data_IF_387167997551
#
_entry.id   IF_387167997551
#
_cell.length_a   1.000
_cell.length_b   1.000
_cell.length_c   1.000
_cell.angle_alpha   90.00
_cell.angle_beta   90.00
_cell.angle_gamma   90.00
#
_symmetry.space_group_name_H-M   'P 1'
#
loop_
_entity.id
_entity.type
_entity.pdbx_description
1 polymer ?
#
# COMPACT_ATOMS: atom_id res chain seq x y z
N UNK A 1 -31.34 13.82 -3.01
CA UNK A 1 -30.71 13.55 -1.99
C UNK A 1 -29.32 13.80 -2.16
N UNK A 2 -28.47 14.27 -1.56
CA UNK A 2 -27.29 14.19 -1.36
C UNK A 2 -26.55 14.62 -0.56
N UNK A 3 -25.89 14.00 0.43
CA UNK A 3 -25.34 14.50 1.90
C UNK A 3 -23.94 14.83 1.31
N UNK A 4 -23.70 15.89 2.22
CA UNK A 4 -22.39 16.54 2.44
C UNK A 4 -21.24 15.40 2.85
N UNK A 5 -20.14 15.01 2.33
CA UNK A 5 -19.24 13.78 2.93
C UNK A 5 -17.78 14.40 2.47
N UNK A 6 -16.81 14.19 3.40
CA UNK A 6 -15.28 14.36 3.59
C UNK A 6 -14.50 13.17 2.68
N UNK A 7 -13.80 13.46 1.98
CA UNK A 7 -13.01 11.71 1.98
C UNK A 7 -11.67 12.32 2.14
N UNK A 8 -10.42 11.15 2.99
CA UNK A 8 -9.44 11.63 3.27
C UNK A 8 -8.31 10.55 2.21
N UNK A 9 -7.28 10.97 2.26
CA UNK A 9 -6.22 10.76 1.14
C UNK A 9 -4.95 10.72 2.25
N UNK A 10 -4.45 9.33 1.96
CA UNK A 10 -3.15 8.64 2.93
C UNK A 10 -2.41 8.75 1.59
N UNK A 11 -1.21 9.66 1.48
CA UNK A 11 -0.19 9.39 0.83
C UNK A 11 0.99 9.04 1.66
N UNK A 12 2.06 7.60 1.31
CA UNK A 12 3.19 7.84 1.34
C UNK A 12 4.13 9.17 0.53
N UNK A 13 5.55 9.31 1.17
CA UNK A 13 6.26 10.15 0.75
C UNK A 13 6.78 10.21 -0.90
N UNK A 14 6.77 8.67 -1.37
CA UNK A 14 6.95 8.22 -2.49
C UNK A 14 5.67 8.25 -3.24
N UNK A 15 4.72 8.67 -2.89
CA UNK A 15 3.54 8.80 -3.95
C UNK A 15 2.59 10.23 -4.09
N UNK A 16 3.84 11.07 -3.74
CA UNK A 16 2.90 12.42 -3.34
C UNK A 16 2.97 13.15 -5.31
N UNK A 17 3.64 12.32 -6.22
CA UNK A 17 3.45 12.77 -7.43
C UNK A 17 1.98 12.41 -8.17
N UNK A 18 1.32 11.23 -7.21
CA UNK A 18 0.22 11.37 -7.39
C UNK A 18 -1.24 12.40 -7.43
N UNK A 19 -0.32 14.00 -6.38
CA UNK A 19 -1.30 14.70 -6.28
C UNK A 19 -1.13 15.70 -7.94
N UNK A 20 -0.12 15.55 -8.07
CA UNK A 20 -0.13 16.13 -9.88
C UNK A 20 -1.08 15.48 -10.70
N UNK A 21 -1.00 13.98 -10.78
CA UNK A 21 -1.59 13.38 -11.12
C UNK A 21 -3.52 13.42 -11.21
N UNK A 22 -3.72 13.85 -9.83
CA UNK A 22 -4.81 14.27 -9.42
C UNK A 22 -5.59 15.74 -9.91
N UNK A 23 -4.86 16.93 -9.81
CA UNK A 23 -4.75 17.96 -9.74
C UNK A 23 -4.98 18.17 -12.13
N UNK A 24 -4.41 17.10 -12.58
CA UNK A 24 -4.93 17.06 -14.13
C UNK A 24 -6.31 16.71 -14.62
N UNK A 25 -7.03 15.87 -13.18
CA UNK A 25 -8.53 15.47 -13.06
C UNK A 25 -9.20 16.47 -12.72
N UNK A 26 -9.07 17.65 -11.66
CA UNK A 26 -9.43 18.50 -11.59
C UNK A 26 -10.17 18.00 -10.01
N UNK A 27 -9.06 17.44 -9.13
CA UNK A 27 -9.14 17.05 -7.78
C UNK A 27 -7.79 17.87 -7.37
N UNK A 28 -8.38 19.06 -6.39
CA UNK A 28 -7.83 19.68 -5.59
C UNK A 28 -8.15 19.02 -4.23
N UNK A 29 -6.53 18.83 -3.39
CA UNK A 29 -6.53 17.86 -2.30
C UNK A 29 -5.95 19.22 -1.00
N UNK A 30 -6.49 19.21 -0.30
CA UNK A 30 -5.89 20.31 1.19
C UNK A 30 -4.82 19.27 1.98
N UNK A 31 -3.77 20.13 2.84
CA UNK A 31 -3.32 18.99 3.93
C UNK A 31 -3.98 18.80 5.20
N UNK A 32 -3.69 18.04 5.17
CA UNK A 32 -4.51 17.19 6.71
C UNK A 32 -3.43 17.58 7.87
N UNK A 33 -3.64 18.75 8.70
CA UNK A 33 -2.59 18.79 9.79
C UNK A 33 -2.66 17.79 10.68
N UNK A 34 -2.02 16.88 10.47
CA UNK A 34 -1.91 15.40 11.32
C UNK A 34 -1.05 15.38 12.61
N UNK A 35 -0.45 16.35 12.78
CA UNK A 35 0.34 16.64 14.13
C UNK A 35 -0.72 17.25 15.09
N UNK A 36 -1.44 18.21 14.59
CA UNK A 36 -2.38 19.10 15.58
C UNK A 36 -3.61 17.60 15.95
N UNK A 37 -3.74 16.52 14.57
CA UNK A 37 -4.84 15.78 15.10
C UNK A 37 -4.47 14.67 16.55
N UNK A 38 -3.47 14.74 15.90
CA UNK A 38 -2.19 13.36 16.97
C UNK A 38 -1.94 14.02 18.50
N UNK A 39 -2.14 15.68 18.58
CA UNK A 39 -1.48 15.96 19.69
C UNK A 39 -3.28 16.14 20.24
N UNK A 40 -4.19 16.06 19.52
CA UNK A 40 -5.70 15.96 20.72
C UNK A 40 -6.32 14.65 20.51
N UNK A 41 -5.54 13.46 20.68
CA UNK A 41 -5.77 12.54 20.84
C UNK A 41 -5.76 12.49 22.59
N UNK A 42 -6.66 11.82 23.39
CA UNK A 42 -6.41 11.80 25.09
C UNK A 42 -5.22 10.74 25.16
N UNK A 43 -4.18 10.75 25.84
CA UNK A 43 -3.16 9.55 26.24
C UNK A 43 -3.55 9.31 27.86
N UNK A 44 -4.17 8.19 27.74
CA UNK A 44 -4.22 7.87 29.28
C UNK A 44 -3.55 7.38 30.20
N UNK A 45 -1.85 7.88 29.91
CA UNK A 45 -0.83 7.57 30.81
C UNK A 45 0.04 8.54 30.46
N UNK A 46 0.29 9.18 31.47
CA UNK A 46 1.59 10.66 31.67
C UNK A 46 1.25 11.88 31.52
N UNK A 47 0.85 12.98 32.52
CA UNK A 47 1.12 14.32 32.46
C UNK A 47 2.00 15.04 32.60
N UNK A 48 2.87 13.95 32.09
CA UNK A 48 4.58 14.82 32.22
C UNK A 48 5.11 15.43 30.77
N UNK A 49 5.04 16.65 30.63
CA UNK A 49 5.62 17.35 29.63
C UNK A 49 6.33 17.06 28.41
N UNK A 50 4.87 17.08 27.72
CA UNK A 50 5.08 15.91 26.13
C UNK A 50 6.21 17.26 25.22
N UNK A 51 7.52 16.99 25.62
CA UNK A 51 8.22 17.84 24.27
C UNK A 51 7.77 17.91 22.81
N UNK A 52 7.11 18.58 22.56
CA UNK A 52 6.52 17.96 21.07
C UNK A 52 7.45 17.62 20.15
N UNK A 53 6.57 16.40 19.79
CA UNK A 53 7.33 15.56 19.05
C UNK A 53 7.55 16.11 17.73
N UNK A 54 8.89 16.73 17.25
CA UNK A 54 8.88 16.87 15.92
C UNK A 54 8.71 15.75 14.93
N UNK A 55 9.22 14.43 15.16
CA UNK A 55 8.79 13.35 14.35
C UNK A 55 7.42 12.64 14.54
N UNK A 56 6.25 12.48 13.87
CA UNK A 56 4.91 11.98 13.69
C UNK A 56 5.95 10.53 14.30
N UNK A 57 6.45 9.72 13.99
CA UNK A 57 6.44 8.44 14.18
C UNK A 57 7.28 8.19 15.70
N UNK A 58 7.95 9.18 16.48
CA UNK A 58 7.74 9.19 17.69
C UNK A 58 6.63 9.89 18.80
N UNK A 59 5.29 9.73 18.26
CA UNK A 59 4.41 10.35 19.29
C UNK A 59 3.89 9.51 19.80
N UNK A 60 3.74 10.03 21.52
CA UNK A 60 3.49 8.66 22.25
C UNK A 60 2.22 7.69 22.21
N UNK A 61 1.24 8.33 21.26
CA UNK A 61 0.25 7.82 21.11
C UNK A 61 0.34 6.85 19.80
N UNK A 62 1.18 7.33 18.63
CA UNK A 62 1.42 6.28 17.88
C UNK A 62 1.83 4.94 18.11
N UNK A 63 3.74 5.24 19.25
CA UNK A 63 3.83 4.13 19.58
C UNK A 63 3.02 3.12 20.37
N UNK A 64 2.18 4.04 21.10
CA UNK A 64 1.21 2.80 22.09
C UNK A 64 0.21 1.99 21.15
N UNK A 65 -0.39 3.09 20.38
CA UNK A 65 -0.92 2.11 19.19
C UNK A 65 -0.47 0.86 18.29
N UNK A 66 0.75 1.38 17.68
CA UNK A 66 1.52 0.39 17.27
C UNK A 66 1.74 -0.79 18.43
N UNK A 67 2.49 -0.57 19.41
CA UNK A 67 2.75 -1.83 20.46
C UNK A 67 1.48 -2.93 20.63
N UNK A 68 0.28 -1.99 20.58
CA UNK A 68 -0.89 -2.99 21.44
C UNK A 68 -1.40 -3.39 20.21
N UNK A 69 -1.17 -3.17 18.92
CA UNK A 69 -1.31 -3.80 17.63
C UNK A 69 -0.74 -5.40 17.51
N UNK A 70 0.73 -4.76 17.26
CA UNK A 70 1.78 -5.67 17.41
C UNK A 70 1.90 -7.09 18.19
N UNK A 71 1.59 -6.29 19.75
CA UNK A 71 1.06 -7.61 20.81
C UNK A 71 -0.01 -8.46 20.53
N UNK A 72 -1.54 -7.81 19.95
CA UNK A 72 -2.78 -8.08 19.75
C UNK A 72 -2.49 -9.43 18.90
N UNK A 73 -1.37 -8.80 17.19
CA UNK A 73 -1.41 -9.88 16.07
C UNK A 73 -0.52 -11.15 16.69
N UNK A 74 0.53 -10.53 17.19
CA UNK A 74 1.84 -11.82 18.61
C UNK A 74 1.29 -12.78 18.79
N UNK A 75 -0.29 -12.41 19.85
CA UNK A 75 -0.62 -13.17 20.42
C UNK A 75 -1.30 -14.88 20.29
N UNK A 76 -1.78 -14.68 18.60
CA UNK A 76 -2.43 -14.86 17.95
C UNK A 76 -2.21 -15.74 16.79
N UNK A 77 -1.91 -17.00 16.43
CA UNK A 77 -1.33 -17.70 15.40
C UNK A 77 -1.92 -16.95 14.15
N UNK A 78 -3.49 -17.27 14.28
CA UNK A 78 -4.59 -16.89 13.14
C UNK A 78 -4.93 -15.34 12.36
N UNK A 79 -4.40 -14.36 13.57
CA UNK A 79 -4.49 -13.03 13.19
C UNK A 79 -2.81 -13.10 12.38
N UNK A 80 -1.64 -13.51 12.89
CA UNK A 80 -0.45 -13.34 12.28
C UNK A 80 -0.38 -13.69 11.06
N UNK A 81 -0.93 -14.63 10.62
CA UNK A 81 -1.33 -15.45 9.18
C UNK A 81 -2.18 -14.05 8.21
N UNK A 82 -3.20 -13.93 8.58
CA UNK A 82 -4.44 -12.95 7.90
C UNK A 82 -3.23 -11.40 7.79
N UNK A 83 -2.36 -10.77 8.91
CA UNK A 83 -1.95 -10.02 8.87
C UNK A 83 -0.83 -10.23 7.48
N UNK A 84 -0.05 -11.54 7.36
CA UNK A 84 1.08 -12.11 6.60
C UNK A 84 -0.09 -11.99 5.03
N UNK A 85 -0.87 -12.85 5.42
CA UNK A 85 -1.27 -12.71 3.87
C UNK A 85 -2.65 -11.03 3.71
N UNK A 86 -3.07 -10.29 4.26
CA UNK A 86 -3.50 -9.16 4.12
C UNK A 86 -1.64 -8.17 3.31
N UNK A 87 -0.53 -8.15 3.96
CA UNK A 87 0.64 -7.57 3.07
C UNK A 87 0.50 -8.19 2.23
N UNK A 88 0.76 -9.39 1.74
CA UNK A 88 0.98 -10.01 0.90
C UNK A 88 -0.04 -9.57 -0.82
N UNK A 89 -1.09 -9.45 -0.05
CA UNK A 89 -2.30 -8.68 -1.05
C UNK A 89 -1.96 -7.32 -1.20
N UNK A 90 -1.99 -6.08 -0.34
CA UNK A 90 -1.57 -5.37 -0.83
C UNK A 90 -0.47 -4.19 -1.62
N UNK A 91 0.78 -5.65 -1.43
CA UNK A 91 1.62 -5.50 -2.07
C UNK A 91 1.70 -5.77 -3.89
N UNK A 92 0.81 -6.71 -3.55
CA UNK A 92 0.72 -6.94 -5.04
C UNK A 92 -0.27 -6.03 -6.08
N UNK A 93 -1.24 -5.71 -5.05
CA UNK A 93 -2.28 -4.72 -5.47
C UNK A 93 -1.75 -3.28 -6.14
N UNK A 94 -0.59 -2.70 -5.04
CA UNK A 94 0.34 -2.02 -5.05
C UNK A 94 0.74 -2.03 -7.04
N UNK A 95 1.24 -3.18 -6.91
CA UNK A 95 1.94 -3.45 -8.50
C UNK A 95 1.06 -3.45 -9.67
N UNK A 96 -0.09 -3.73 -9.74
CA UNK A 96 -1.14 -4.17 -10.74
C UNK A 96 -1.49 -2.19 -11.25
N UNK A 97 -0.89 -1.33 -11.28
CA UNK A 97 -0.77 0.29 -12.04
C UNK A 97 -0.54 -0.10 -13.14
N UNK A 98 -1.11 0.46 -14.04
CA UNK A 98 -0.95 0.59 -15.78
C UNK A 98 -0.70 2.28 -16.19
N UNK A 99 0.17 2.41 -17.10
CA UNK A 99 0.33 4.12 -17.55
C UNK A 99 0.92 4.57 -16.33
N UNK A 100 0.35 5.78 -16.35
CA UNK A 100 1.03 6.96 -15.69
C UNK A 100 1.37 6.40 -14.03
N UNK A 101 0.13 6.05 -13.92
CA UNK A 101 0.30 5.59 -12.16
C UNK A 101 1.05 4.72 -12.01
N UNK A 102 1.55 3.81 -12.80
CA UNK A 102 3.00 3.02 -12.66
C UNK A 102 4.35 3.54 -12.41
N UNK A 103 4.27 4.98 -12.89
CA UNK A 103 5.40 5.74 -12.03
C UNK A 103 5.66 6.28 -11.09
N UNK A 104 4.23 6.57 -10.72
CA UNK A 104 4.04 6.92 -9.12
C UNK A 104 4.04 5.58 -8.28
N UNK A 105 3.55 4.60 -8.39
CA UNK A 105 3.60 3.80 -7.45
C UNK A 105 4.22 2.57 -7.55
N UNK A 106 5.50 2.63 -7.77
CA UNK A 106 6.81 1.86 -7.86
C UNK A 106 7.03 1.22 -6.83
N UNK A 107 6.86 -0.26 -6.49
CA UNK A 107 7.12 -1.36 -5.51
C UNK A 107 8.72 -0.95 -4.91
N UNK A 108 10.00 -0.15 -6.15
CA UNK A 108 11.07 -0.30 -6.14
C UNK A 108 11.55 0.73 -4.85
N UNK A 109 10.77 2.02 -4.54
CA UNK A 109 10.57 3.26 -4.17
C UNK A 109 10.34 3.12 -2.77
N UNK A 110 9.28 1.66 -2.67
CA UNK A 110 8.90 1.75 -0.89
C UNK A 110 9.62 0.60 -0.29
N UNK A 111 9.81 1.71 0.21
CA UNK A 111 10.40 0.63 2.47
C UNK A 111 9.01 -0.87 2.52
N UNK A 112 9.49 -1.61 2.08
CA UNK A 112 8.50 -2.59 2.23
C UNK A 112 8.69 -3.41 3.91
N UNK A 113 9.63 -2.75 4.83
CA UNK A 113 9.52 -2.91 6.14
C UNK A 113 8.79 -2.22 6.99
N UNK A 114 8.67 -0.94 5.84
CA UNK A 114 7.70 0.16 7.05
C UNK A 114 6.29 -0.32 6.56
N UNK A 115 6.07 -0.55 5.51
CA UNK A 115 4.50 -1.29 4.71
C UNK A 115 4.38 -2.41 5.35
N UNK A 116 5.19 -3.39 6.22
CA UNK A 116 5.10 -4.80 6.95
C UNK A 116 4.63 -3.51 8.48
N UNK A 117 5.11 -3.36 8.96
CA UNK A 117 4.99 -2.30 10.62
C UNK A 117 3.80 -1.93 10.45
N UNK A 118 3.45 -1.16 9.07
CA UNK A 118 1.95 -0.93 9.31
C UNK A 118 0.85 -1.89 9.35
N UNK A 119 0.90 -2.96 8.68
CA UNK A 119 -0.02 -4.23 9.06
C UNK A 119 0.65 -5.64 10.22
N UNK A 120 1.31 -4.23 11.25
CA UNK A 120 1.80 -4.63 12.36
C UNK A 120 2.66 -5.58 13.32
N UNK A 121 3.37 -6.51 11.59
CA UNK A 121 4.17 -7.53 11.22
C UNK A 121 5.82 -6.70 12.14
N UNK A 122 6.11 -7.93 12.49
CA UNK A 122 7.72 -7.63 13.53
C UNK A 122 8.72 -7.87 12.74
N UNK A 123 8.74 -8.62 11.24
CA UNK A 123 9.69 -8.89 10.21
C UNK A 123 8.88 -8.88 9.16
N UNK A 124 9.57 -8.31 7.71
CA UNK A 124 8.79 -8.24 6.48
C UNK A 124 8.44 -9.90 6.35
N UNK A 125 7.51 -10.18 5.74
CA UNK A 125 7.08 -11.32 4.96
C UNK A 125 8.46 -12.11 4.13
N UNK A 126 9.12 -12.66 4.28
CA UNK A 126 9.83 -13.04 3.04
C UNK A 126 9.34 -14.21 1.60
N UNK A 127 7.78 -14.20 1.85
CA UNK A 127 6.75 -14.85 1.11
C UNK A 127 6.32 -14.00 -0.44
N UNK A 128 6.70 -12.69 0.29
CA UNK A 128 6.72 -11.34 -1.14
C UNK A 128 8.15 -12.01 -2.80
N UNK A 129 8.40 -12.31 -2.19
CA UNK A 129 9.98 -12.42 -3.52
C UNK A 129 8.72 -13.79 -4.11
N UNK A 130 8.65 -14.88 -3.54
CA UNK A 130 7.88 -16.13 -4.34
C UNK A 130 6.92 -15.75 -4.62
N UNK A 131 6.34 -15.43 -4.15
CA UNK A 131 5.05 -14.61 -4.73
C UNK A 131 4.72 -13.71 -6.18
N UNK A 132 5.28 -13.27 -5.83
CA UNK A 132 5.84 -12.02 -7.48
C UNK A 132 6.52 -12.80 -8.37
N UNK A 133 7.53 -14.36 -8.18
CA UNK A 133 7.95 -14.66 -9.10
C UNK A 133 6.92 -15.59 -9.84
N UNK A 134 5.81 -16.08 -9.15
CA UNK A 134 5.37 -17.07 -9.11
C UNK A 134 3.97 -16.04 -10.22
N UNK A 135 3.65 -15.12 -10.01
CA UNK A 135 2.33 -14.59 -10.64
C UNK A 135 3.41 -13.96 -11.85
N UNK A 136 4.33 -13.48 -11.79
CA UNK A 136 5.01 -13.23 -13.00
C UNK A 136 5.15 -14.43 -14.34
N UNK A 137 5.50 -15.53 -14.12
CA UNK A 137 5.46 -16.81 -14.88
C UNK A 137 3.77 -17.17 -15.10
N UNK A 138 2.83 -16.53 -14.11
CA UNK A 138 1.64 -17.16 -14.56
C UNK A 138 0.84 -16.21 -15.95
N UNK A 139 1.50 -14.90 -15.50
CA UNK A 139 1.35 -14.19 -16.32
C UNK A 139 2.22 -14.42 -17.57
N UNK A 140 3.65 -14.42 -18.18
CA UNK A 140 4.02 -15.20 -19.11
C UNK A 140 3.46 -16.49 -19.55
N UNK A 141 2.86 -17.22 -19.03
CA UNK A 141 2.07 -18.34 -19.34
C UNK A 141 0.62 -18.34 -20.09
N UNK A 142 -0.22 -16.98 -19.76
CA UNK A 142 -1.51 -16.29 -19.95
C UNK A 142 -0.75 -15.62 -21.39
N UNK A 143 0.17 -15.29 -21.10
CA UNK A 143 0.35 -14.06 -22.29
C UNK A 143 0.63 -15.21 -23.59
N UNK A 144 1.67 -15.76 -23.52
CA UNK A 144 2.20 -17.18 -24.46
C UNK A 144 0.85 -18.14 -25.11
N UNK A 145 -0.15 -17.96 -24.42
CA UNK A 145 -1.71 -18.91 -24.40
C UNK A 145 -2.52 -18.18 -25.49
N UNK A 146 -2.62 -16.55 -24.97
CA UNK A 146 -3.37 -16.00 -26.40
C UNK A 146 -2.25 -15.22 -27.43
N UNK A 147 -1.57 -15.57 -27.85
CA UNK A 147 -0.58 -15.56 -29.12
C UNK A 147 -0.18 -16.21 -30.19
N UNK A 148 -1.35 -17.30 -29.81
CA UNK A 148 -1.02 -18.58 -30.79
C UNK A 148 -2.69 -18.42 -31.86
N UNK A 149 -3.26 -17.75 -31.25
CA UNK A 149 -4.65 -17.44 -32.45
C UNK A 149 -4.76 -16.39 -33.11
N UNK A 150 -3.72 -16.01 -34.37
CA UNK A 150 -4.39 -15.19 -35.17
C UNK A 150 -3.03 -15.16 -36.16
N UNK A 151 -3.09 -16.38 -37.34
CA UNK A 151 -3.11 -15.55 -38.87
C UNK A 151 -2.20 -17.43 -39.67
N UNK A 152 -3.27 -18.37 -40.21
CA UNK A 152 -3.12 -19.17 -41.08
C UNK A 152 -3.74 -18.28 -42.18
N UNK A 153 -1.94 -17.56 -43.11
CA UNK A 153 -2.69 -17.54 -44.53
C UNK A 153 -2.95 -18.24 -45.00
N UNK A 154 -4.17 -18.13 -46.13
CA UNK A 154 -4.45 -19.22 -47.07
C UNK A 154 -3.77 -18.90 -48.21
N UNK A 155 -3.15 -20.10 -48.13
CA UNK A 155 -2.00 -19.78 -49.74
C UNK A 155 -3.87 -20.04 -50.78
N UNK A 156 -3.87 -19.36 -51.84
CA UNK A 156 -4.76 -19.52 -52.93
C UNK A 156 -4.25 -19.96 -54.06
N UNK A 157 -4.09 -21.50 -54.07
CA UNK A 157 -3.68 -22.14 -55.58
C UNK A 157 -4.49 -21.65 -56.73
N UNK A 158 -4.37 -20.85 -57.75
CA UNK A 158 -5.01 -20.77 -58.78
C UNK A 158 -4.15 -21.76 -59.76
N UNK A 159 -4.97 -22.40 -60.67
CA UNK A 159 -4.89 -23.13 -61.59
C UNK A 159 -5.21 -22.63 -62.97
#
# INVERSE_FOLDING_TARGET
MGERGESLLFLQPSEIDYLQDLEKHGVSLVEYPLVKVLDSFPMSAHKNNIKKSVFIDLHPWIMCLQKALESFISSKPKMEELAKRAFCSWVRAYTAHRGDLKRIFMVKKLHLGHVAKSFALKQQPSLVGKSFQNQTKKRKRFEKKNGSSKTRKVARSVK
#
